data_IF_377276100039
#
_entry.id   IF_377276100039
#
_cell.length_a   1.000
_cell.length_b   1.000
_cell.length_c   1.000
_cell.angle_alpha   90.00
_cell.angle_beta   90.00
_cell.angle_gamma   90.00
#
_symmetry.space_group_name_H-M   'P 1'
#
loop_
_entity.id
_entity.type
_entity.pdbx_description
1 polymer ?
#
# COMPACT_ATOMS: atom_id res chain seq x y z
N UNK A 1 7.57 -18.45 15.20
CA UNK A 1 7.04 -19.53 15.94
C UNK A 1 6.19 -20.48 15.12
N UNK A 2 5.65 -20.70 13.88
CA UNK A 2 5.51 -21.25 13.35
C UNK A 2 6.54 -22.47 12.21
N UNK A 3 7.80 -21.88 12.51
CA UNK A 3 9.10 -22.41 11.61
C UNK A 3 9.98 -22.58 12.27
N UNK A 4 9.21 -23.29 14.13
CA UNK A 4 10.31 -23.81 14.50
C UNK A 4 10.12 -24.90 14.77
N UNK A 5 11.09 -25.96 14.48
CA UNK A 5 11.68 -27.06 13.94
C UNK A 5 11.22 -27.82 12.64
N UNK A 6 11.62 -26.62 11.81
CA UNK A 6 11.53 -26.85 10.02
C UNK A 6 13.00 -26.85 9.75
N UNK A 7 14.07 -27.76 9.08
CA UNK A 7 15.36 -27.78 9.27
C UNK A 7 15.74 -27.53 7.54
N UNK A 8 14.50 -27.63 6.83
CA UNK A 8 14.68 -28.20 5.05
C UNK A 8 15.29 -26.44 4.72
N UNK A 9 15.14 -25.19 5.16
CA UNK A 9 15.00 -24.26 5.14
C UNK A 9 15.48 -23.27 6.26
N UNK A 10 16.24 -21.68 5.82
CA UNK A 10 16.16 -20.93 6.84
C UNK A 10 14.91 -19.82 6.45
N UNK A 11 14.12 -19.93 7.46
CA UNK A 11 12.46 -19.03 7.11
C UNK A 11 12.74 -17.47 7.49
N UNK A 12 14.04 -17.26 8.29
CA UNK A 12 14.01 -15.84 8.89
C UNK A 12 14.94 -14.89 7.94
N UNK A 13 14.31 -14.58 6.98
CA UNK A 13 14.90 -13.71 6.10
C UNK A 13 13.84 -12.54 6.20
N UNK A 14 14.68 -11.31 6.78
CA UNK A 14 13.94 -9.83 6.68
C UNK A 14 13.70 -9.25 5.97
N UNK A 15 14.99 -9.37 5.36
CA UNK A 15 14.98 -8.65 3.87
C UNK A 15 13.99 -9.20 2.65
N UNK A 16 13.84 -10.17 2.66
CA UNK A 16 12.62 -11.01 2.28
C UNK A 16 11.53 -10.51 2.63
N UNK A 17 10.95 -10.37 3.90
CA UNK A 17 9.16 -10.10 4.10
C UNK A 17 9.60 -8.58 4.39
N UNK A 18 10.87 -7.51 4.27
CA UNK A 18 10.70 -6.34 3.62
C UNK A 18 10.08 -6.20 2.36
N UNK A 19 10.60 -6.38 1.38
CA UNK A 19 10.57 -6.65 -0.27
C UNK A 19 8.94 -7.14 -0.77
N UNK A 20 8.27 -7.70 0.07
CA UNK A 20 7.21 -8.51 -0.40
C UNK A 20 6.20 -7.10 0.27
N UNK A 21 6.32 -7.03 1.57
CA UNK A 21 5.66 -5.48 2.22
C UNK A 21 5.80 -4.69 1.22
N UNK A 22 6.64 -3.83 0.34
CA UNK A 22 6.88 -2.63 -0.32
C UNK A 22 6.51 -3.17 -1.16
N UNK A 23 5.89 -4.20 -2.13
CA UNK A 23 5.38 -4.62 -3.23
C UNK A 23 3.90 -4.63 -2.95
N UNK A 24 3.38 -5.58 -1.54
CA UNK A 24 2.07 -5.06 -1.13
C UNK A 24 1.37 -3.45 -0.76
N UNK A 25 2.34 -3.05 -0.65
CA UNK A 25 2.64 -1.44 -0.34
C UNK A 25 1.88 -0.65 -1.20
N UNK A 26 3.13 -0.87 -2.45
CA UNK A 26 2.53 -0.43 -3.89
C UNK A 26 1.55 -0.89 -4.66
N UNK A 27 1.11 -2.12 -4.52
CA UNK A 27 -0.28 -2.74 -4.77
C UNK A 27 -1.47 -1.90 -4.00
N UNK A 28 -1.20 -1.33 -2.73
CA UNK A 28 -2.35 -0.75 -2.23
C UNK A 28 -2.90 0.65 -3.05
N UNK A 29 -1.51 1.00 -3.15
CA UNK A 29 -1.40 2.27 -3.74
C UNK A 29 -2.27 2.30 -4.94
N UNK A 30 -2.15 1.53 -6.07
CA UNK A 30 -2.79 0.79 -7.28
C UNK A 30 -4.13 1.32 -7.34
N UNK A 31 -4.91 0.31 -6.50
CA UNK A 31 -6.00 0.11 -6.00
C UNK A 31 -7.31 0.82 -6.84
N UNK A 32 -7.01 2.30 -6.05
CA UNK A 32 -7.54 3.12 -6.38
C UNK A 32 -8.12 3.35 -7.84
N UNK A 33 -6.73 3.47 -8.95
CA UNK A 33 -6.23 3.89 -10.34
C UNK A 33 -6.79 2.78 -10.61
N UNK A 34 -6.69 1.06 -10.42
CA UNK A 34 -7.52 0.19 -11.29
C UNK A 34 -8.89 0.27 -11.18
N UNK A 35 -9.26 0.74 -10.05
CA UNK A 35 -11.02 1.26 -10.34
C UNK A 35 -11.30 1.75 -10.89
N UNK A 36 -10.91 2.92 -11.10
CA UNK A 36 -11.39 4.25 -11.92
C UNK A 36 -11.13 4.22 -13.41
N UNK A 37 -9.88 2.92 -13.55
CA UNK A 37 -10.13 2.38 -15.35
C UNK A 37 -10.71 1.41 -15.49
N UNK A 38 -11.08 0.50 -14.44
CA UNK A 38 -12.58 -0.25 -14.64
C UNK A 38 -13.67 0.12 -14.59
N UNK A 39 -14.01 1.23 -13.87
CA UNK A 39 -15.46 2.27 -14.08
C UNK A 39 -14.97 2.96 -15.71
N UNK A 40 -13.81 3.22 -16.26
CA UNK A 40 -13.78 3.94 -17.30
C UNK A 40 -13.98 2.66 -18.36
N UNK A 41 -14.68 2.12 -18.31
CA UNK A 41 -14.13 0.43 -19.14
C UNK A 41 -13.13 0.30 -20.49
N UNK A 42 -12.38 0.84 -19.60
CA UNK A 42 -10.44 0.45 -20.45
C UNK A 42 -10.08 -0.65 -20.18
N UNK A 43 -10.57 -1.73 -19.80
CA UNK A 43 -10.18 -2.99 -19.81
C UNK A 43 -9.05 -3.53 -21.03
N UNK A 44 -9.26 -3.11 -21.66
CA UNK A 44 -8.17 -3.69 -22.71
C UNK A 44 -6.34 -3.14 -22.74
N UNK A 45 -6.58 -1.58 -22.31
CA UNK A 45 -5.48 -1.22 -21.89
C UNK A 45 -4.87 -1.97 -20.61
N UNK A 46 -4.95 -1.96 -19.54
CA UNK A 46 -4.77 -2.41 -18.57
C UNK A 46 -4.62 -4.41 -18.72
N UNK A 47 -4.95 -4.97 -19.48
CA UNK A 47 -4.38 -6.07 -19.94
C UNK A 47 -3.45 -5.89 -20.48
N UNK A 48 -2.85 -5.23 -21.20
CA UNK A 48 -1.21 -5.13 -21.65
C UNK A 48 -0.74 -4.85 -20.56
N UNK A 49 -0.90 -4.03 -19.50
CA UNK A 49 -0.06 -3.42 -18.24
C UNK A 49 0.28 -5.14 -17.65
N UNK A 50 -1.17 -5.59 -17.29
CA UNK A 50 -0.44 -6.69 -16.74
C UNK A 50 0.48 -8.06 -17.54
N UNK A 51 0.18 -8.10 -18.88
CA UNK A 51 0.87 -8.62 -19.55
C UNK A 51 2.37 -8.71 -19.10
N UNK A 52 3.07 -7.43 -19.71
CA UNK A 52 3.93 -6.47 -19.56
C UNK A 52 4.84 -6.96 -18.12
N UNK A 53 3.86 -6.45 -17.17
CA UNK A 53 4.03 -6.97 -15.64
C UNK A 53 4.26 -8.10 -15.29
N UNK A 54 3.79 -9.30 -15.94
CA UNK A 54 4.11 -10.45 -15.84
C UNK A 54 5.50 -11.20 -16.10
N UNK A 55 5.72 -10.51 -17.38
CA UNK A 55 6.96 -10.67 -18.09
C UNK A 55 7.88 -10.06 -17.43
N UNK A 56 7.83 -9.03 -17.00
CA UNK A 56 9.22 -8.13 -16.03
C UNK A 56 9.09 -9.25 -14.91
N UNK A 57 8.03 -9.47 -14.05
CA UNK A 57 8.25 -9.87 -12.88
C UNK A 57 9.10 -11.73 -13.10
N UNK A 58 9.20 -12.19 -14.29
CA UNK A 58 9.63 -13.41 -14.28
C UNK A 58 10.96 -13.38 -15.05
N UNK A 59 10.99 -12.59 -15.53
CA UNK A 59 12.93 -12.65 -15.74
C UNK A 59 13.49 -11.96 -14.67
N UNK A 60 12.67 -11.11 -14.39
CA UNK A 60 13.84 -10.19 -12.84
C UNK A 60 13.84 -11.23 -11.91
N UNK A 61 12.91 -11.86 -11.34
CA UNK A 61 12.59 -13.41 -10.63
C UNK A 61 13.72 -14.39 -11.03
N UNK A 62 13.95 -14.61 -12.12
CA UNK A 62 14.72 -15.84 -13.04
C UNK A 62 16.11 -15.53 -12.71
N UNK A 63 16.42 -14.02 -12.77
CA UNK A 63 18.09 -13.85 -13.18
C UNK A 63 18.22 -13.57 -11.78
N UNK A 64 17.43 -12.73 -10.41
CA UNK A 64 17.90 -12.17 -9.47
C UNK A 64 18.04 -13.78 -8.37
N UNK A 65 17.03 -14.70 -8.67
CA UNK A 65 16.80 -16.12 -8.15
C UNK A 65 18.01 -16.62 -7.96
N UNK A 66 19.07 -16.57 -9.15
CA UNK A 66 20.06 -17.50 -8.83
C UNK A 66 21.33 -16.69 -8.24
N UNK A 67 20.91 -15.45 -7.93
CA UNK A 67 22.39 -14.57 -7.37
C UNK A 67 21.70 -14.22 -5.96
N UNK A 68 20.56 -14.17 -5.68
CA UNK A 68 20.25 -14.20 -4.11
C UNK A 68 19.12 -15.29 -3.69
N UNK A 69 19.00 -15.99 -4.21
CA UNK A 69 17.76 -17.07 -3.77
C UNK A 69 16.36 -16.87 -3.57
N UNK A 70 15.79 -16.72 -2.59
CA UNK A 70 14.24 -16.74 -2.49
C UNK A 70 14.24 -15.02 -2.34
N UNK A 71 14.91 -14.18 -1.76
CA UNK A 71 14.96 -12.72 -1.88
C UNK A 71 14.85 -11.83 -3.15
N UNK A 72 15.54 -12.69 -4.54
CA UNK A 72 14.99 -12.29 -5.66
C UNK A 72 14.14 -12.43 -6.66
N UNK A 73 13.17 -13.67 -5.71
CA UNK A 73 11.63 -13.55 -6.71
C UNK A 73 10.71 -12.16 -5.82
N UNK A 74 11.39 -11.68 -4.14
CA UNK A 74 10.39 -10.72 -4.19
C UNK A 74 10.88 -9.53 -4.70
N UNK A 75 11.80 -9.67 -5.07
CA UNK A 75 12.53 -8.21 -5.94
C UNK A 75 11.78 -8.16 -6.88
N UNK A 76 11.34 -9.23 -7.98
CA UNK A 76 10.66 -9.40 -9.20
C UNK A 76 9.04 -8.88 -9.08
N UNK A 77 8.84 -9.75 -7.64
CA UNK A 77 7.46 -9.22 -7.28
C UNK A 77 7.06 -7.62 -7.05
N UNK A 78 8.11 -6.75 -6.14
CA UNK A 78 8.41 -5.47 -6.52
C UNK A 78 8.33 -4.85 -7.38
N UNK A 79 9.04 -5.00 -8.40
CA UNK A 79 9.15 -4.16 -9.54
C UNK A 79 8.11 -4.17 -10.61
N UNK A 80 7.72 -5.44 -10.40
CA UNK A 80 6.33 -5.61 -11.27
C UNK A 80 5.54 -5.07 -10.88
N UNK A 81 4.88 -5.21 -9.02
CA UNK A 81 4.21 -3.77 -8.84
C UNK A 81 4.53 -2.49 -8.75
N UNK A 82 5.45 -2.24 -8.66
CA UNK A 82 5.94 -0.67 -8.67
C UNK A 82 5.48 -0.20 -10.36
N UNK A 83 6.23 -0.86 -11.24
CA UNK A 83 5.65 -0.74 -12.12
C UNK A 83 4.08 -0.59 -13.25
N UNK A 84 3.40 -1.58 -12.48
CA UNK A 84 1.70 -1.30 -12.36
C UNK A 84 1.84 -0.12 -11.85
N UNK A 85 2.28 -0.21 -10.58
CA UNK A 85 1.59 1.51 -10.30
C UNK A 85 1.39 2.15 -10.88
N UNK A 86 2.84 2.68 -11.25
CA UNK A 86 3.41 3.85 -11.99
C UNK A 86 2.38 4.15 -13.29
N UNK A 87 2.06 2.71 -13.85
CA UNK A 87 1.96 3.07 -15.27
C UNK A 87 -0.33 3.22 -15.34
N UNK A 88 -0.10 2.38 -14.34
CA UNK A 88 -2.06 2.81 -13.96
C UNK A 88 -2.05 4.36 -13.41
N UNK A 89 -1.14 4.98 -12.41
CA UNK A 89 -1.59 6.38 -12.15
C UNK A 89 -0.98 7.12 -13.85
N UNK A 90 -0.40 7.01 -14.45
CA UNK A 90 0.14 7.83 -15.54
C UNK A 90 -1.34 7.78 -16.43
N UNK A 91 -1.86 6.01 -16.60
CA UNK A 91 -2.45 6.06 -17.39
C UNK A 91 -3.89 6.83 -16.78
N UNK A 92 -4.19 6.87 -15.69
CA UNK A 92 -5.36 7.53 -15.51
C UNK A 92 -5.51 9.01 -15.68
N UNK A 93 -3.78 9.56 -15.35
CA UNK A 93 -3.83 11.14 -15.38
C UNK A 93 -3.97 11.68 -17.00
N UNK A 94 -3.18 11.06 -17.51
CA UNK A 94 -3.80 11.11 -19.58
C UNK A 94 -4.74 11.06 -20.05
N UNK A 95 -5.88 9.73 -19.57
CA UNK A 95 -6.71 9.64 -20.37
C UNK A 95 -8.51 9.34 -19.55
N UNK A 96 -8.19 9.65 -18.31
CA UNK A 96 -9.64 9.80 -17.55
C UNK A 96 -10.23 10.71 -16.53
N UNK A 97 -9.25 11.28 -15.71
CA UNK A 97 -9.15 12.14 -14.31
C UNK A 97 -8.94 13.35 -15.29
N UNK A 98 -7.33 13.40 -15.87
CA UNK A 98 -6.80 14.89 -16.09
C UNK A 98 -6.68 15.35 -14.87
N UNK A 99 -5.77 14.77 -13.87
CA UNK A 99 -5.08 14.98 -12.81
C UNK A 99 -3.94 15.31 -13.28
N UNK A 100 -2.95 16.26 -12.50
CA UNK A 100 -1.68 16.06 -12.94
C UNK A 100 -1.11 15.04 -11.91
N UNK A 101 0.38 14.48 -12.29
CA UNK A 101 1.03 13.57 -12.28
C UNK A 101 1.29 14.04 -10.70
N UNK A 102 1.42 15.30 -10.16
CA UNK A 102 2.00 15.90 -9.34
C UNK A 102 0.57 15.24 -7.82
N UNK A 103 -0.31 15.01 -8.14
CA UNK A 103 -1.49 14.61 -7.76
C UNK A 103 -1.07 12.97 -6.93
N UNK A 104 -0.80 12.43 -7.53
CA UNK A 104 -0.12 10.90 -7.52
C UNK A 104 1.55 10.93 -6.35
N UNK A 105 1.88 12.38 -7.03
CA UNK A 105 3.22 12.31 -6.23
C UNK A 105 2.87 12.91 -4.99
N UNK A 106 2.20 13.50 -4.42
CA UNK A 106 1.61 14.24 -3.19
C UNK A 106 1.27 13.30 -2.32
N UNK A 107 0.41 12.16 -2.64
CA UNK A 107 0.13 10.98 -2.29
C UNK A 107 0.97 10.14 -1.78
N UNK A 108 2.17 9.24 -2.91
CA UNK A 108 3.07 8.78 -2.36
C UNK A 108 3.95 9.36 -0.93
N UNK A 109 4.01 10.90 -1.01
CA UNK A 109 4.66 11.52 0.19
C UNK A 109 3.86 11.19 1.21
N UNK A 110 2.67 11.43 1.29
CA UNK A 110 1.87 11.23 2.27
C UNK A 110 1.94 10.16 2.98
N UNK A 111 1.22 9.13 1.63
CA UNK A 111 1.91 7.72 2.37
C UNK A 111 3.25 7.47 2.99
N UNK A 112 4.54 7.87 2.39
CA UNK A 112 6.15 7.52 3.34
C UNK A 112 5.59 8.91 4.58
N UNK A 113 5.29 9.64 4.82
CA UNK A 113 5.36 10.63 5.58
C UNK A 113 4.60 9.68 6.81
N UNK A 114 3.53 9.13 6.53
CA UNK A 114 2.72 8.21 7.24
C UNK A 114 3.61 7.24 8.03
N UNK A 115 4.44 6.41 7.05
CA UNK A 115 4.57 5.48 7.36
C UNK A 115 6.28 5.27 8.21
N UNK A 116 7.18 6.58 8.05
CA UNK A 116 8.11 7.14 8.22
C UNK A 116 8.00 7.05 10.36
N UNK A 117 7.53 8.11 10.48
CA UNK A 117 7.43 8.13 12.02
C UNK A 117 7.11 7.20 12.92
N UNK A 118 6.18 6.40 12.38
CA UNK A 118 5.33 5.13 13.75
C UNK A 118 6.25 3.87 13.67
N UNK A 119 7.39 3.72 12.21
CA UNK A 119 8.56 3.30 12.16
C UNK A 119 9.62 3.00 13.26
N UNK A 120 9.92 4.45 13.19
CA UNK A 120 11.14 4.77 14.22
C UNK A 120 10.23 4.47 15.10
N UNK A 121 9.49 4.83 15.90
CA UNK A 121 8.96 5.03 17.25
C UNK A 121 8.84 3.51 17.66
N UNK A 122 8.09 2.81 16.52
CA UNK A 122 8.06 1.02 17.08
C UNK A 122 8.71 0.08 17.26
N UNK A 123 10.24 0.22 16.01
CA UNK A 123 11.16 -0.07 16.04
C UNK A 123 12.30 -0.30 17.38
N UNK A 124 11.66 0.44 18.19
CA UNK A 124 12.07 0.55 19.52
C UNK A 124 12.08 -0.76 20.71
N UNK A 125 10.39 -1.05 19.98
CA UNK A 125 10.02 -2.07 20.82
C UNK A 125 10.41 -3.62 20.44
N UNK A 126 10.52 -4.30 21.68
CA UNK A 126 11.03 -6.03 21.70
C UNK A 126 9.98 -6.60 22.34
N UNK A 127 9.64 -7.53 21.67
CA UNK A 127 8.84 -8.15 22.33
C UNK A 127 9.40 -9.17 23.48
N UNK A 128 8.41 -9.16 24.66
CA UNK A 128 8.98 -9.46 26.22
C UNK A 128 9.24 -10.69 26.45
N UNK A 129 8.07 -11.38 25.84
CA UNK A 129 7.98 -13.02 26.19
C UNK A 129 7.70 -13.50 24.53
N UNK A 130 7.83 -14.87 24.51
CA UNK A 130 7.40 -15.93 23.23
C UNK A 130 6.47 -16.28 23.40
N UNK A 131 5.48 -15.42 24.02
CA UNK A 131 3.68 -15.44 24.32
C UNK A 131 2.56 -15.10 23.34
N UNK A 132 1.71 -15.92 22.39
CA UNK A 132 0.69 -15.14 21.50
C UNK A 132 -0.06 -14.15 22.14
N UNK A 133 -0.38 -13.65 23.68
CA UNK A 133 -0.70 -12.79 24.32
C UNK A 133 -0.30 -11.46 24.23
N UNK A 134 1.06 -11.67 24.21
CA UNK A 134 2.15 -10.50 24.76
C UNK A 134 2.10 -10.23 22.64
N UNK A 135 2.28 -11.23 21.72
CA UNK A 135 2.07 -10.67 20.51
C UNK A 135 1.25 -9.55 20.37
N UNK A 136 -0.18 -10.47 20.28
CA UNK A 136 -1.13 -9.35 19.85
C UNK A 136 -1.22 -8.16 21.25
N UNK A 137 -1.03 -7.49 22.06
CA UNK A 137 -0.84 -6.60 23.18
C UNK A 137 0.12 -5.22 22.29
N UNK A 138 1.11 -6.17 21.77
CA UNK A 138 2.16 -5.55 20.95
C UNK A 138 1.81 -4.95 19.88
N UNK A 139 0.63 -5.94 18.90
CA UNK A 139 -0.01 -5.73 17.34
C UNK A 139 -1.13 -4.19 17.50
N UNK A 140 -1.51 -4.59 18.65
CA UNK A 140 -2.64 -3.59 19.09
C UNK A 140 -1.67 -2.45 19.26
N UNK A 141 -1.16 -1.84 20.04
CA UNK A 141 -0.62 -0.78 20.34
C UNK A 141 0.34 -0.38 19.57
N UNK A 142 0.90 -1.04 18.43
CA UNK A 142 1.29 -0.52 17.47
C UNK A 142 0.58 -0.16 16.37
N UNK A 143 -0.70 -1.04 15.74
CA UNK A 143 -1.73 -0.75 15.04
C UNK A 143 -2.65 0.60 15.85
N UNK A 144 -2.86 1.33 16.85
CA UNK A 144 -3.14 2.26 17.42
C UNK A 144 -1.94 3.46 17.02
N UNK A 145 -1.03 3.34 17.24
CA UNK A 145 -0.11 4.53 16.85
C UNK A 145 -0.05 4.62 15.41
N UNK A 146 0.03 3.91 14.32
CA UNK A 146 -0.15 3.68 12.75
C UNK A 146 -1.63 4.62 12.48
N UNK A 147 -2.57 4.56 13.03
CA UNK A 147 -3.69 4.85 12.60
C UNK A 147 -3.76 6.38 13.12
N UNK A 148 -3.05 6.16 14.90
CA UNK A 148 -3.24 8.08 14.94
C UNK A 148 -2.52 8.93 13.68
N UNK A 149 -1.28 8.19 13.26
CA UNK A 149 0.04 8.87 12.57
C UNK A 149 -0.80 9.39 10.91
N UNK A 150 -1.89 8.23 10.51
CA UNK A 150 -2.41 8.14 9.43
C UNK A 150 -3.20 9.15 9.20
N UNK A 151 -3.70 9.15 10.38
CA UNK A 151 -5.26 10.38 10.64
C UNK A 151 -4.64 11.88 10.39
N UNK A 152 -3.57 11.68 11.82
CA UNK A 152 -2.58 13.60 11.57
C UNK A 152 -2.04 13.87 10.06
N UNK A 153 -1.42 13.34 9.31
CA UNK A 153 -1.01 13.54 8.56
C UNK A 153 -1.85 13.69 7.04
N UNK A 154 -3.01 12.67 7.41
CA UNK A 154 -4.32 12.51 5.91
C UNK A 154 -4.99 14.01 6.06
N UNK A 155 -5.23 14.04 7.58
CA UNK A 155 -5.80 15.49 7.78
C UNK A 155 -4.90 16.36 7.53
N UNK A 156 -3.58 16.89 7.49
CA UNK A 156 -3.13 17.70 7.14
C UNK A 156 -2.87 18.03 5.71
N UNK A 157 -2.56 16.80 5.05
CA UNK A 157 -2.68 16.90 3.62
C UNK A 157 -3.78 16.99 2.81
N UNK A 158 -4.86 16.68 3.02
CA UNK A 158 -6.11 16.66 2.54
C UNK A 158 -7.14 17.64 3.18
N UNK A 159 -6.91 18.52 3.98
CA UNK A 159 -7.69 19.09 5.01
C UNK A 159 -8.67 20.23 4.12
N UNK A 160 -8.40 20.19 2.88
CA UNK A 160 -9.82 21.16 2.21
C UNK A 160 -10.52 19.79 1.86
N UNK A 161 -10.07 19.19 1.36
CA UNK A 161 -11.55 17.54 1.00
C UNK A 161 -11.78 17.53 2.17
N UNK A 162 -11.27 17.01 3.50
CA UNK A 162 -11.99 16.29 4.43
C UNK A 162 -12.98 17.48 5.09
N UNK A 163 -12.74 19.10 5.39
CA UNK A 163 -13.86 19.92 5.45
C UNK A 163 -14.83 20.04 4.66
N UNK A 164 -14.74 19.37 3.25
CA UNK A 164 -15.82 19.41 1.64
C UNK A 164 -16.82 18.18 2.34
N UNK A 165 -15.87 17.36 2.73
CA UNK A 165 -16.66 16.00 3.06
C UNK A 165 -17.51 16.39 4.51
N UNK A 166 -17.09 16.87 5.44
CA UNK A 166 -17.80 16.91 6.33
C UNK A 166 -18.90 18.32 6.43
N UNK A 167 -19.07 19.21 5.37
CA UNK A 167 -19.78 20.02 4.70
C UNK A 167 -20.92 18.86 3.86
N UNK A 168 -20.52 18.39 3.25
CA UNK A 168 -21.64 17.55 2.81
C UNK A 168 -22.55 16.34 3.49
N UNK A 169 -21.68 15.79 4.44
CA UNK A 169 -22.47 14.73 5.50
C UNK A 169 -23.58 15.54 6.53
N UNK A 170 -22.85 16.89 6.92
CA UNK A 170 -23.82 17.62 7.82
C UNK A 170 -24.99 18.30 6.88
N UNK A 171 -25.10 18.34 5.26
CA UNK A 171 -25.96 18.78 4.46
C UNK A 171 -27.34 17.60 4.68
N UNK A 172 -26.53 16.47 4.13
CA UNK A 172 -27.36 14.81 4.12
C UNK A 172 -27.82 14.79 5.48
N UNK A 173 -27.23 14.82 6.53
CA UNK A 173 -27.97 14.60 7.95
C UNK A 173 -28.90 15.38 8.21
N UNK A 174 -28.82 16.88 7.66
CA UNK A 174 -29.56 17.95 8.05
C UNK A 174 -31.11 17.35 7.31
N UNK A 175 -31.17 17.20 5.68
CA UNK A 175 -32.26 16.74 5.12
C UNK A 175 -32.70 15.55 5.43
N UNK A 176 -31.95 14.76 6.26
CA UNK A 176 -32.43 13.18 6.77
C UNK A 176 -33.46 13.46 7.99
N UNK A 177 -32.94 14.78 8.54
CA UNK A 177 -33.85 15.41 10.22
C UNK A 177 -35.00 15.91 9.56
N UNK A 178 -35.05 17.06 8.11
CA UNK A 178 -36.09 17.35 7.67
C UNK A 178 -37.27 16.60 7.17
N UNK A 179 -36.77 15.39 6.51
CA UNK A 179 -38.25 14.75 6.11
C UNK A 179 -38.01 15.30 4.19
N UNK A 180 -36.95 15.68 3.48
CA UNK A 180 -36.81 16.03 1.95
C UNK A 180 -35.87 15.04 1.53
N UNK A 181 -35.65 13.91 1.96
CA UNK A 181 -35.29 12.43 0.90
C UNK A 181 -36.56 11.87 1.07
#
# INVERSE_FOLDING_TARGET
IYTKGVADANYNVPVFALFITLAYAAYCIRIPYSIMILAGNHYSQTQKCYTVAVGLNIVVSVITVKLHGLVGVAVGTLIAMVYQTVWMAVYNSNNLVCWPFSCFLKQLLADVLSFLPPYFICSTWTLSASSYAAWIYLAVKVSIIWIVFIVIINTVFYRDHIISLLHKLKHVARMRRTGKL
#
